data_IF_157907670264
#
_entry.id   IF_157907670264
#
_cell.length_a   1.000
_cell.length_b   1.000
_cell.length_c   1.000
_cell.angle_alpha   90.00
_cell.angle_beta   90.00
_cell.angle_gamma   90.00
#
_symmetry.space_group_name_H-M   'P 1'
#
loop_
_entity.id
_entity.type
_entity.pdbx_description
1 polymer ?
#
# COMPACT_ATOMS: atom_id res chain seq x y z
N UNK A 1 -11.13 -2.93 -21.39
CA UNK A 1 -10.24 -3.42 -22.07
C UNK A 1 -8.84 -3.41 -21.38
N UNK A 2 -8.61 -4.47 -21.01
CA UNK A 2 -7.44 -4.95 -20.00
C UNK A 2 -6.36 -4.77 -21.14
N UNK A 3 -5.71 -3.45 -20.98
CA UNK A 3 -3.74 -3.29 -22.00
C UNK A 3 -3.64 -4.62 -21.58
N UNK A 4 -3.48 -5.13 -23.09
CA UNK A 4 -2.36 -6.24 -23.25
C UNK A 4 -1.23 -6.17 -22.79
N UNK A 5 -0.72 -7.01 -21.41
CA UNK A 5 0.46 -7.19 -20.80
C UNK A 5 1.46 -6.90 -21.26
N UNK A 6 2.21 -6.23 -20.83
CA UNK A 6 3.83 -5.84 -21.56
C UNK A 6 4.94 -7.42 -21.65
N UNK A 7 5.26 -7.57 -22.77
CA UNK A 7 6.36 -8.49 -22.71
C UNK A 7 7.55 -8.29 -22.67
N UNK A 8 8.48 -8.77 -21.73
CA UNK A 8 9.80 -8.70 -21.28
C UNK A 8 10.98 -9.78 -22.31
N UNK A 9 11.94 -9.25 -23.12
CA UNK A 9 12.73 -10.65 -23.30
C UNK A 9 14.29 -9.95 -23.23
N UNK A 10 14.98 -11.16 -23.23
CA UNK A 10 16.42 -10.89 -23.05
C UNK A 10 17.21 -11.87 -24.18
N UNK A 11 18.51 -10.89 -24.34
CA UNK A 11 19.18 -11.52 -25.40
C UNK A 11 20.13 -12.83 -24.42
N UNK A 12 20.19 -13.86 -24.67
CA UNK A 12 21.07 -14.79 -24.16
C UNK A 12 22.77 -14.97 -24.10
N UNK A 13 23.13 -14.02 -25.33
CA UNK A 13 24.39 -13.55 -25.35
C UNK A 13 25.30 -12.47 -24.86
N UNK A 14 24.31 -11.07 -24.90
CA UNK A 14 24.68 -10.28 -24.53
C UNK A 14 24.22 -9.48 -23.23
N UNK A 15 22.50 -10.07 -22.78
CA UNK A 15 21.88 -9.44 -21.87
C UNK A 15 21.22 -8.65 -21.78
N UNK A 16 20.62 -7.78 -23.02
CA UNK A 16 19.80 -6.86 -23.72
C UNK A 16 18.21 -7.26 -23.06
N UNK A 17 18.05 -6.30 -22.53
CA UNK A 17 16.49 -6.46 -22.48
C UNK A 17 15.71 -5.53 -23.16
N UNK A 18 14.55 -6.16 -23.47
CA UNK A 18 13.65 -5.33 -24.34
C UNK A 18 12.14 -5.36 -23.54
N UNK A 19 11.19 -4.02 -23.59
CA UNK A 19 9.80 -4.45 -22.92
C UNK A 19 8.74 -4.39 -24.68
N UNK A 20 8.55 -5.31 -25.45
CA UNK A 20 6.96 -5.47 -26.26
C UNK A 20 6.03 -4.99 -25.74
N UNK A 21 5.65 -3.65 -26.16
CA UNK A 21 4.19 -3.06 -26.19
C UNK A 21 3.16 -3.62 -26.90
N UNK A 22 3.29 -3.82 -28.52
CA UNK A 22 2.28 -5.26 -29.35
C UNK A 22 3.28 -6.05 -30.10
N UNK A 23 3.15 -6.75 -29.76
CA UNK A 23 3.57 -8.06 -30.48
C UNK A 23 3.63 -7.97 -31.97
N UNK A 24 4.78 -8.47 -32.18
CA UNK A 24 5.36 -8.45 -34.11
C UNK A 24 5.00 -10.03 -34.51
N UNK A 25 5.22 -9.59 -35.45
CA UNK A 25 4.72 -11.55 -36.34
C UNK A 25 6.18 -12.70 -36.20
N UNK A 26 7.21 -11.66 -36.39
CA UNK A 26 8.11 -11.98 -36.63
C UNK A 26 9.32 -12.35 -34.71
N UNK A 27 10.14 -13.35 -34.57
CA UNK A 27 10.86 -13.29 -33.19
C UNK A 27 11.92 -12.09 -33.17
N UNK A 28 12.31 -11.30 -31.94
CA UNK A 28 12.99 -10.50 -31.40
C UNK A 28 14.24 -11.39 -31.56
N UNK A 29 15.31 -10.83 -32.71
CA UNK A 29 16.61 -11.28 -32.96
C UNK A 29 17.52 -10.24 -31.94
N UNK A 30 18.89 -10.89 -31.61
CA UNK A 30 19.96 -9.59 -30.83
C UNK A 30 21.04 -10.56 -30.76
N UNK A 31 22.40 -10.41 -31.04
CA UNK A 31 23.61 -11.09 -31.13
C UNK A 31 23.22 -12.32 -32.55
N UNK A 32 22.41 -12.46 -33.06
CA UNK A 32 22.24 -13.26 -34.53
C UNK A 32 21.32 -14.60 -33.62
N UNK A 33 20.63 -14.18 -32.88
CA UNK A 33 19.72 -15.94 -31.66
C UNK A 33 18.42 -14.59 -31.50
N UNK A 34 17.40 -15.34 -31.11
CA UNK A 34 16.44 -14.82 -30.65
C UNK A 34 16.53 -15.14 -29.62
N UNK A 35 16.20 -13.86 -29.02
CA UNK A 35 15.65 -13.28 -27.65
C UNK A 35 14.65 -14.38 -26.85
N UNK A 36 14.96 -14.22 -25.45
CA UNK A 36 13.91 -15.40 -24.79
C UNK A 36 13.22 -14.30 -24.24
N UNK A 37 11.89 -14.74 -24.11
CA UNK A 37 10.91 -14.26 -22.88
C UNK A 37 11.12 -14.46 -21.83
N UNK A 38 11.05 -13.07 -20.77
CA UNK A 38 11.25 -13.14 -19.49
C UNK A 38 9.78 -13.41 -18.77
N UNK A 39 9.12 -14.71 -18.72
CA UNK A 39 8.10 -14.73 -17.75
C UNK A 39 8.22 -14.14 -16.64
N UNK A 40 7.06 -13.15 -15.75
CA UNK A 40 7.10 -13.12 -14.56
C UNK A 40 7.11 -14.60 -13.64
N UNK A 41 8.37 -14.28 -12.80
CA UNK A 41 8.24 -14.95 -11.44
C UNK A 41 8.68 -16.33 -11.92
N UNK A 42 9.56 -16.33 -12.89
CA UNK A 42 10.31 -17.64 -13.24
C UNK A 42 11.90 -17.90 -12.91
N UNK A 43 12.52 -16.65 -12.21
CA UNK A 43 13.29 -17.13 -11.69
C UNK A 43 13.69 -17.68 -10.10
N UNK A 44 14.73 -18.32 -10.48
CA UNK A 44 15.69 -19.16 -8.70
C UNK A 44 14.82 -18.73 -7.41
N UNK A 45 16.00 -17.43 -7.38
CA UNK A 45 15.73 -16.45 -6.62
C UNK A 45 14.42 -15.90 -6.10
N UNK A 46 13.87 -16.14 -5.53
CA UNK A 46 12.03 -15.63 -5.07
C UNK A 46 12.69 -14.78 -3.76
N UNK A 47 13.37 -14.53 -2.74
CA UNK A 47 13.41 -14.14 -1.44
C UNK A 47 14.00 -12.25 -2.21
N UNK A 48 15.02 -12.25 -2.73
CA UNK A 48 15.67 -11.59 -3.41
C UNK A 48 14.82 -10.14 -3.60
N UNK A 49 13.72 -10.95 -4.79
CA UNK A 49 12.98 -9.76 -5.69
C UNK A 49 11.77 -9.86 -5.05
N UNK A 50 11.22 -10.59 -4.00
CA UNK A 50 10.12 -10.02 -3.39
C UNK A 50 9.95 -8.74 -2.78
N UNK A 51 8.79 -7.62 -3.19
CA UNK A 51 8.85 -6.55 -2.50
C UNK A 51 8.30 -6.77 -1.43
N UNK A 52 8.38 -5.85 -0.71
CA UNK A 52 7.96 -5.66 0.95
C UNK A 52 7.57 -3.75 0.71
N UNK A 53 6.12 -4.20 0.85
CA UNK A 53 5.02 -3.24 0.47
C UNK A 53 5.05 -2.13 1.94
N UNK A 54 5.12 -0.95 2.01
CA UNK A 54 4.58 -0.35 3.56
C UNK A 54 4.33 1.27 3.23
N UNK A 55 3.50 1.67 4.35
CA UNK A 55 2.86 2.99 4.61
C UNK A 55 4.08 3.98 5.26
N UNK A 56 4.35 5.11 4.55
CA UNK A 56 5.13 5.94 5.59
C UNK A 56 4.48 7.33 5.14
N UNK A 57 3.53 8.11 6.50
CA UNK A 57 2.79 8.91 5.97
C UNK A 57 1.95 8.68 4.85
N UNK A 58 1.97 9.81 3.92
CA UNK A 58 1.43 9.81 2.43
C UNK A 58 1.50 9.14 1.32
N UNK A 59 2.76 8.27 1.41
CA UNK A 59 3.29 7.56 0.54
C UNK A 59 3.78 6.12 0.85
N UNK A 60 3.50 5.05 -0.16
CA UNK A 60 4.18 3.56 0.00
C UNK A 60 5.50 3.67 -0.45
N UNK A 61 6.21 3.08 0.24
CA UNK A 61 7.40 2.44 0.10
C UNK A 61 7.62 1.24 -0.32
N UNK A 62 8.44 0.64 -1.68
CA UNK A 62 8.65 -0.40 -1.85
C UNK A 62 10.26 -0.62 -1.87
N UNK A 63 10.41 -1.70 -0.70
CA UNK A 63 11.78 -2.24 -0.83
C UNK A 63 11.97 -3.38 -1.20
N UNK A 64 12.47 -3.75 -2.68
CA UNK A 64 13.00 -4.69 -3.49
C UNK A 64 13.87 -5.94 -2.66
N UNK A 65 13.17 -7.16 -2.30
CA UNK A 65 14.17 -8.33 -1.33
C UNK A 65 13.10 -8.54 0.03
N UNK A 66 13.47 -9.46 0.64
CA UNK A 66 13.36 -9.99 2.20
C UNK A 66 14.58 -9.72 2.67
N UNK A 67 15.52 -10.60 1.86
CA UNK A 67 17.01 -9.78 1.62
C UNK A 67 17.21 -9.04 0.87
N UNK A 68 17.78 -8.07 1.05
CA UNK A 68 18.39 -6.94 0.25
C UNK A 68 19.11 -7.34 -1.37
N UNK A 69 17.86 -6.56 -2.02
CA UNK A 69 18.76 -7.36 -3.24
C UNK A 69 20.51 -6.46 -3.58
N UNK A 70 21.12 -7.20 -4.16
CA UNK A 70 22.50 -6.11 -4.48
C UNK A 70 22.00 -5.43 -5.62
N UNK A 71 22.94 -4.30 -5.11
CA UNK A 71 22.96 -3.03 -6.65
C UNK A 71 24.03 -2.56 -6.86
N UNK A 72 24.71 -2.97 -7.98
CA UNK A 72 26.16 -3.08 -8.67
C UNK A 72 25.72 -2.95 -10.32
N UNK A 73 26.67 -2.77 -10.85
CA UNK A 73 26.78 -2.76 -12.50
C UNK A 73 26.38 -3.97 -12.78
N UNK A 74 26.80 -4.87 -12.44
CA UNK A 74 26.25 -5.69 -13.13
C UNK A 74 25.08 -6.87 -13.02
N UNK A 75 24.86 -6.54 -11.62
CA UNK A 75 23.67 -7.11 -10.97
C UNK A 75 22.58 -6.02 -10.16
N UNK A 76 21.44 -5.43 -10.73
CA UNK A 76 20.50 -4.27 -10.11
C UNK A 76 19.36 -4.93 -10.55
N UNK A 77 18.27 -4.21 -9.34
CA UNK A 77 16.99 -3.72 -9.93
C UNK A 77 16.80 -2.22 -10.90
N UNK A 78 16.62 -2.68 -12.12
CA UNK A 78 16.47 -1.58 -13.02
C UNK A 78 15.46 -0.50 -12.60
N UNK A 79 14.48 -1.15 -12.48
CA UNK A 79 13.28 -0.47 -11.99
C UNK A 79 12.20 -1.09 -11.21
N UNK A 80 11.65 -0.34 -10.37
CA UNK A 80 10.24 -0.86 -10.02
C UNK A 80 8.52 0.12 -10.49
N UNK A 81 7.84 -0.88 -10.66
CA UNK A 81 6.42 -0.11 -11.00
C UNK A 81 5.38 -0.43 -10.91
N UNK A 82 4.66 -0.03 -9.89
CA UNK A 82 2.62 -0.27 -9.93
C UNK A 82 1.87 0.20 -11.01
N UNK A 83 1.18 -0.73 -10.55
CA UNK A 83 0.26 -1.03 -11.78
C UNK A 83 -1.18 -0.99 -10.96
N UNK A 84 -1.99 -0.25 -11.41
CA UNK A 84 -3.52 -0.08 -10.80
C UNK A 84 -4.50 -0.36 -11.75
N UNK A 85 -5.59 -0.66 -11.16
CA UNK A 85 -6.85 -1.26 -12.23
C UNK A 85 -7.14 0.25 -13.22
N UNK A 86 -7.37 0.38 -14.32
CA UNK A 86 -8.05 1.17 -14.91
C UNK A 86 -6.80 2.43 -15.99
N UNK A 87 -5.69 1.24 -16.25
CA UNK A 87 -4.74 1.81 -17.30
C UNK A 87 -3.36 2.18 -16.26
N UNK A 88 -3.67 2.81 -14.69
CA UNK A 88 -2.69 3.47 -14.20
C UNK A 88 -1.24 2.93 -14.25
N UNK A 89 -0.15 3.31 -14.58
CA UNK A 89 1.34 2.50 -13.71
C UNK A 89 2.06 3.55 -14.20
N UNK A 90 2.74 3.61 -12.52
CA UNK A 90 4.12 4.17 -12.59
C UNK A 90 5.29 3.60 -11.93
N UNK A 91 6.23 4.07 -13.08
CA UNK A 91 7.66 3.19 -12.63
C UNK A 91 8.56 3.92 -12.14
N UNK A 92 9.32 3.44 -11.46
CA UNK A 92 10.59 4.19 -10.70
C UNK A 92 11.59 3.36 -10.96
N UNK A 93 12.55 4.34 -11.59
CA UNK A 93 14.24 3.65 -12.15
C UNK A 93 14.95 4.11 -10.84
N UNK A 94 16.10 2.78 -10.51
CA UNK A 94 16.82 3.10 -9.54
C UNK A 94 18.02 3.06 -9.65
N UNK A 95 18.73 3.83 -9.06
CA UNK A 95 20.09 3.61 -8.60
C UNK A 95 21.23 2.58 -8.23
N UNK A 96 22.26 2.31 -8.77
CA UNK A 96 22.92 0.83 -8.93
C UNK A 96 23.38 1.69 -7.24
N UNK A 97 24.07 2.91 -7.16
CA UNK A 97 24.61 3.10 -5.89
C UNK A 97 24.10 3.27 -4.96
N UNK A 98 22.74 2.76 -4.79
CA UNK A 98 21.57 3.30 -3.47
C UNK A 98 21.05 1.96 -3.46
N UNK A 99 20.10 1.92 -2.19
CA UNK A 99 19.74 0.49 -1.85
C UNK A 99 18.23 0.57 -2.77
N UNK A 100 17.67 -0.68 -3.32
CA UNK A 100 16.73 -1.27 -4.19
C UNK A 100 15.22 -0.64 -3.52
N UNK A 101 14.87 0.77 -3.45
CA UNK A 101 13.53 0.78 -2.73
C UNK A 101 13.10 2.24 -3.71
N UNK A 102 11.61 2.36 -3.48
CA UNK A 102 11.15 3.59 -4.13
C UNK A 102 9.60 3.91 -3.49
N UNK A 103 9.51 5.14 -3.22
CA UNK A 103 8.64 5.90 -2.25
C UNK A 103 7.72 6.53 -3.51
N UNK A 104 6.40 6.62 -3.07
CA UNK A 104 5.35 7.06 -4.55
C UNK A 104 4.21 7.36 -3.49
N UNK A 105 3.72 8.17 -3.81
CA UNK A 105 2.67 9.34 -3.29
C UNK A 105 1.17 9.22 -3.98
N UNK A 106 0.34 8.58 -3.24
CA UNK A 106 -1.34 8.45 -3.83
C UNK A 106 -1.13 6.67 -4.08
N UNK A 107 -0.71 5.81 -3.78
CA UNK A 107 -0.96 4.44 -4.28
C UNK A 107 -2.08 4.30 -2.99
N UNK A 108 -3.34 3.58 -3.37
CA UNK A 108 -4.31 3.34 -2.26
C UNK A 108 -4.77 2.19 -3.01
N UNK A 109 -5.84 1.20 -2.56
CA UNK A 109 -6.19 0.20 -2.49
C UNK A 109 -5.02 -0.70 -3.44
N UNK A 110 -6.13 -2.21 -3.60
CA UNK A 110 -5.06 -2.97 -4.35
C UNK A 110 -4.79 -2.34 -5.88
N UNK A 111 -2.65 -3.22 -5.73
CA UNK A 111 -2.09 -2.85 -7.09
C UNK A 111 -1.10 -4.13 -7.33
N UNK A 112 -0.63 -4.11 -8.60
CA UNK A 112 0.19 -4.67 -9.20
C UNK A 112 1.98 -4.36 -8.46
N UNK A 113 2.94 -5.09 -8.07
CA UNK A 113 4.29 -4.21 -8.35
C UNK A 113 4.61 -5.32 -9.12
N UNK A 114 5.44 -5.02 -9.97
CA UNK A 114 6.28 -5.66 -10.61
C UNK A 114 7.96 -4.96 -10.49
N UNK A 115 8.57 -5.82 -10.70
CA UNK A 115 9.97 -5.19 -10.56
C UNK A 115 10.89 -6.24 -11.67
N UNK A 116 11.85 -5.49 -12.12
CA UNK A 116 12.90 -6.02 -13.06
C UNK A 116 14.27 -5.87 -12.39
N UNK A 117 14.78 -7.11 -12.73
CA UNK A 117 16.31 -7.53 -12.26
C UNK A 117 17.10 -7.88 -13.47
N UNK A 118 18.19 -6.89 -13.93
CA UNK A 118 19.14 -7.03 -14.83
C UNK A 118 19.55 -8.54 -15.05
N UNK A 119 20.06 -9.32 -13.95
CA UNK A 119 20.20 -10.71 -14.03
C UNK A 119 19.00 -11.68 -14.27
N UNK A 120 17.76 -11.71 -13.33
CA UNK A 120 17.10 -12.30 -13.26
C UNK A 120 16.03 -12.29 -13.59
N UNK A 121 15.47 -10.86 -14.23
CA UNK A 121 14.41 -11.49 -14.82
C UNK A 121 13.24 -10.06 -14.19
N UNK A 122 12.05 -10.94 -14.90
CA UNK A 122 10.85 -9.66 -13.86
C UNK A 122 10.12 -10.02 -12.85
N UNK A 123 9.52 -10.17 -12.08
CA UNK A 123 8.59 -10.18 -11.15
C UNK A 123 7.64 -9.78 -11.24
N UNK A 124 6.27 -10.40 -10.38
CA UNK A 124 5.19 -9.57 -10.23
C UNK A 124 4.71 -9.92 -9.00
N UNK A 125 3.96 -9.16 -8.03
CA UNK A 125 3.11 -9.55 -6.90
C UNK A 125 1.90 -8.47 -7.46
N UNK A 126 0.81 -9.86 -6.38
CA UNK A 126 -0.07 -8.03 -5.97
C UNK A 126 -0.35 -8.00 -4.72
N UNK A 127 0.03 -6.55 -4.52
CA UNK A 127 -0.13 -6.58 -3.42
C UNK A 127 -2.01 -5.71 -3.46
N UNK A 128 -2.09 -6.62 -2.22
CA UNK A 128 -3.48 -6.34 -1.65
C UNK A 128 -3.59 -5.67 -0.53
N UNK A 129 -3.39 -4.18 -0.13
CA UNK A 129 -3.57 -3.63 1.23
C UNK A 129 -4.07 -4.81 2.32
N UNK A 130 -3.60 -5.37 3.27
CA UNK A 130 -4.19 -5.63 4.60
C UNK A 130 -5.65 -4.85 4.97
N UNK A 131 -6.83 -5.20 4.74
CA UNK A 131 -8.09 -4.90 5.03
C UNK A 131 -8.17 -5.19 6.53
N UNK A 132 -7.85 -4.63 7.62
CA UNK A 132 -8.42 -4.76 9.13
C UNK A 132 -9.80 -5.09 8.74
N UNK A 133 -10.34 -6.01 9.49
CA UNK A 133 -11.46 -6.50 9.88
C UNK A 133 -12.17 -5.06 10.82
N UNK A 134 -12.98 -4.34 10.46
CA UNK A 134 -14.07 -3.50 11.04
C UNK A 134 -13.37 -3.79 12.49
N UNK A 135 -13.66 -4.09 13.46
CA UNK A 135 -13.20 -4.53 14.67
C UNK A 135 -11.43 -4.47 15.11
N UNK A 136 -10.86 -4.89 14.41
CA UNK A 136 -9.59 -4.52 14.74
C UNK A 136 -9.09 -3.01 14.32
N UNK A 137 -9.56 -2.37 13.23
CA UNK A 137 -9.74 -1.30 12.55
C UNK A 137 -9.61 -0.17 13.97
N UNK A 138 -10.91 -0.12 14.54
CA UNK A 138 -11.94 0.55 15.02
C UNK A 138 -10.91 -0.07 16.71
N UNK A 139 -10.22 -0.97 16.80
CA UNK A 139 -9.87 -1.16 18.23
C UNK A 139 -8.18 -0.32 18.28
N UNK A 140 -7.60 -0.64 16.56
CA UNK A 140 -6.17 0.40 16.81
C UNK A 140 -6.43 2.11 16.82
N UNK A 141 -7.37 2.04 15.97
CA UNK A 141 -7.77 3.98 16.04
C UNK A 141 -8.27 4.07 17.59
N UNK A 142 -9.06 3.20 18.48
CA UNK A 142 -8.84 3.86 19.73
C UNK A 142 -8.11 3.72 20.73
N UNK A 143 -7.19 2.71 20.53
CA UNK A 143 -5.72 2.33 21.30
C UNK A 143 -4.89 4.00 20.78
N UNK A 144 -5.08 4.12 19.62
CA UNK A 144 -3.52 5.29 18.89
C UNK A 144 -4.92 6.66 19.88
N UNK A 145 -5.78 6.82 19.45
CA UNK A 145 -6.66 8.04 20.33
C UNK A 145 -6.12 7.76 21.82
N UNK A 146 -6.50 6.90 22.78
CA UNK A 146 -6.24 6.70 23.84
C UNK A 146 -4.98 7.04 24.34
N UNK A 147 -3.66 6.32 23.54
CA UNK A 147 -2.63 6.55 23.70
C UNK A 147 -2.25 8.37 23.82
N UNK A 148 -2.35 9.35 22.69
CA UNK A 148 -2.58 11.01 22.50
C UNK A 148 -3.53 11.46 23.15
N UNK A 149 -4.64 11.10 23.85
CA UNK A 149 -5.71 11.85 24.24
C UNK A 149 -6.39 11.09 25.55
N UNK A 150 -5.74 10.00 26.19
CA UNK A 150 -6.72 9.26 27.55
C UNK A 150 -6.20 9.97 28.57
N UNK A 151 -5.12 10.94 28.97
CA UNK A 151 -4.89 11.67 30.02
C UNK A 151 -6.08 13.11 29.83
N UNK A 152 -7.02 13.07 29.29
CA UNK A 152 -8.18 14.22 29.14
C UNK A 152 -9.36 13.67 28.84
N UNK A 153 -9.47 12.64 27.63
CA UNK A 153 -10.25 11.79 27.11
C UNK A 153 -9.91 10.55 26.51
N UNK A 154 -11.16 9.45 27.20
CA UNK A 154 -11.01 7.87 26.70
C UNK A 154 -12.39 7.51 26.41
N UNK A 155 -11.22 6.77 24.95
CA UNK A 155 -12.50 6.44 24.14
C UNK A 155 -12.66 4.93 24.46
N UNK A 156 -14.01 4.66 24.56
CA UNK A 156 -14.33 3.39 24.78
C UNK A 156 -14.99 2.42 23.38
N UNK A 157 -15.24 1.45 22.70
CA UNK A 157 -15.98 0.99 21.90
C UNK A 157 -17.07 0.26 22.87
N UNK A 158 -18.60 0.83 22.51
CA UNK A 158 -19.47 0.28 23.16
C UNK A 158 -20.56 -0.29 22.46
N UNK A 159 -20.73 -0.19 20.79
CA UNK A 159 -20.79 -1.08 20.28
C UNK A 159 -20.58 -1.47 18.35
N UNK A 160 -19.94 -2.21 18.24
CA UNK A 160 -19.82 -2.29 16.91
C UNK A 160 -20.53 -3.30 15.82
N UNK A 161 -21.44 -3.07 14.31
CA UNK A 161 -21.86 -3.24 13.74
C UNK A 161 -21.19 -2.79 12.01
N UNK A 162 -22.03 -3.55 11.08
CA UNK A 162 -21.38 -3.02 9.67
C UNK A 162 -21.61 -2.12 9.20
N UNK A 163 -22.67 -1.34 9.91
CA UNK A 163 -22.99 -0.34 9.19
C UNK A 163 -22.90 1.45 10.10
N UNK A 164 -22.38 0.92 11.62
CA UNK A 164 -21.81 1.89 12.48
C UNK A 164 -21.07 1.19 13.95
N UNK A 165 -20.84 2.71 14.80
CA UNK A 165 -19.79 2.40 15.72
C UNK A 165 -20.29 3.70 16.75
N UNK A 166 -20.26 2.23 17.97
CA UNK A 166 -20.92 3.19 19.07
C UNK A 166 -19.59 3.86 19.92
N UNK A 167 -18.94 5.07 20.48
CA UNK A 167 -18.07 5.47 21.22
C UNK A 167 -18.34 5.61 22.72
N UNK A 168 -18.50 5.06 23.84
CA UNK A 168 -18.20 6.61 24.97
C UNK A 168 -16.77 6.90 24.85
N UNK A 169 -17.32 8.37 25.18
CA UNK A 169 -16.31 9.11 25.70
C UNK A 169 -16.34 9.47 27.45
N UNK A 170 -14.96 9.58 28.01
CA UNK A 170 -15.01 9.68 29.15
C UNK A 170 -14.04 10.50 29.49
N UNK A 171 -14.07 11.46 30.51
CA UNK A 171 -12.97 12.32 30.83
C UNK A 171 -13.25 13.56 31.21
N UNK A 172 -12.16 14.18 31.17
CA UNK A 172 -12.43 15.79 31.89
C UNK A 172 -12.45 16.92 30.83
N UNK A 173 -13.43 16.65 29.97
CA UNK A 173 -14.31 17.52 29.06
C UNK A 173 -13.74 19.43 29.44
N UNK A 174 -12.64 19.94 28.72
CA UNK A 174 -13.41 21.33 28.83
C UNK A 174 -14.30 22.04 27.41
N UNK A 175 -15.66 21.65 28.56
CA UNK A 175 -16.97 22.36 27.44
C UNK A 175 -16.95 23.49 27.05
N UNK A 176 -16.43 24.12 27.46
CA UNK A 176 -16.18 25.97 26.90
C UNK A 176 -15.36 25.86 25.57
N UNK A 177 -14.35 24.72 25.15
CA UNK A 177 -13.52 25.25 24.04
C UNK A 177 -12.86 23.42 23.96
N UNK A 178 -13.27 23.11 22.15
CA UNK A 178 -13.10 22.09 21.43
C UNK A 178 -13.50 20.31 22.21
N UNK A 179 -14.95 20.56 22.27
CA UNK A 179 -15.97 19.38 23.00
C UNK A 179 -15.80 18.28 22.09
N UNK A 180 -16.26 18.84 20.55
CA UNK A 180 -16.37 17.96 19.49
C UNK A 180 -14.55 17.64 18.68
N UNK A 181 -13.86 18.62 18.88
CA UNK A 181 -12.80 18.12 18.15
C UNK A 181 -12.20 16.78 18.94
N UNK A 182 -12.61 16.53 20.09
CA UNK A 182 -12.06 14.81 20.36
C UNK A 182 -12.62 13.92 19.54
N UNK A 183 -13.75 14.14 19.22
CA UNK A 183 -14.45 13.13 18.22
C UNK A 183 -14.17 13.14 17.07
N UNK A 184 -14.13 14.56 16.09
CA UNK A 184 -13.44 14.72 14.80
C UNK A 184 -12.34 13.70 14.87
N UNK A 185 -11.15 13.86 15.74
CA UNK A 185 -10.23 13.52 15.94
C UNK A 185 -10.11 11.67 15.91
N UNK A 186 -10.99 10.97 16.50
CA UNK A 186 -11.21 9.54 16.71
C UNK A 186 -11.64 9.20 15.14
N UNK A 187 -12.74 10.22 14.63
CA UNK A 187 -12.99 9.62 12.84
C UNK A 187 -11.78 9.97 12.16
N UNK A 188 -11.15 11.35 12.01
CA UNK A 188 -9.28 10.85 11.57
C UNK A 188 -9.07 9.51 11.58
N UNK A 189 -8.72 9.29 12.70
CA UNK A 189 -8.12 7.79 13.05
C UNK A 189 -8.35 6.95 12.59
N UNK A 190 -9.95 6.85 12.60
CA UNK A 190 -10.98 5.61 11.96
C UNK A 190 -10.83 5.83 10.72
N UNK A 191 -10.65 6.75 10.10
CA UNK A 191 -10.52 6.88 8.28
C UNK A 191 -8.66 6.44 8.29
N UNK A 192 -7.94 7.02 8.99
CA UNK A 192 -6.58 6.63 8.93
C UNK A 192 -6.26 5.36 8.89
N UNK A 193 -7.40 4.15 9.84
CA UNK A 193 -6.77 2.96 9.59
C UNK A 193 -8.18 1.97 8.58
N UNK A 194 -8.61 2.90 7.85
CA UNK A 194 -9.31 2.76 6.84
C UNK A 194 -11.37 2.49 6.68
N UNK A 195 -11.35 2.96 7.90
CA UNK A 195 -12.72 3.37 8.36
C UNK A 195 -13.46 4.19 8.07
N UNK A 196 -14.02 4.38 7.00
CA UNK A 196 -15.09 5.71 6.74
C UNK A 196 -16.00 6.22 7.33
N UNK A 197 -15.59 7.07 8.34
CA UNK A 197 -17.56 7.06 8.66
C UNK A 197 -17.71 8.68 9.21
N UNK A 198 -18.93 8.99 9.54
CA UNK A 198 -19.77 10.14 9.49
C UNK A 198 -20.30 10.29 11.41
N UNK A 199 -20.24 11.29 12.01
CA UNK A 199 -20.83 11.23 13.06
C UNK A 199 -22.34 11.53 12.92
N UNK A 200 -23.09 10.36 13.61
CA UNK A 200 -24.66 10.53 13.32
C UNK A 200 -25.51 10.87 14.52
N UNK A 201 -24.86 10.75 15.77
CA UNK A 201 -25.38 10.96 16.66
C UNK A 201 -24.28 11.72 17.65
N UNK A 202 -24.54 12.51 18.53
CA UNK A 202 -23.70 12.47 20.16
C UNK A 202 -24.65 12.93 21.44
N UNK A 203 -25.08 12.15 22.40
CA UNK A 203 -25.73 11.96 23.43
C UNK A 203 -24.69 12.27 24.91
N UNK A 204 -24.77 13.77 25.28
CA UNK A 204 -23.90 14.06 26.69
C UNK A 204 -24.28 13.75 28.03
N UNK A 205 -23.67 13.33 28.18
CA UNK A 205 -23.73 13.33 30.26
C UNK A 205 -23.09 14.11 30.92
N UNK A 206 -22.80 13.83 32.43
CA UNK A 206 -22.41 14.69 33.48
C UNK A 206 -20.74 14.33 32.98
N UNK A 207 -20.00 13.27 32.56
CA UNK A 207 -18.82 13.44 32.76
C UNK A 207 -18.38 12.76 31.14
N UNK A 208 -19.08 12.48 30.40
CA UNK A 208 -18.68 11.97 28.79
C UNK A 208 -19.98 12.41 27.89
N UNK A 209 -19.63 11.83 26.51
CA UNK A 209 -20.75 11.48 25.72
C UNK A 209 -20.46 10.23 24.74
N UNK A 210 -21.71 9.93 24.52
CA UNK A 210 -22.06 8.66 23.41
C UNK A 210 -22.00 9.29 22.09
N UNK A 211 -21.05 8.73 21.32
CA UNK A 211 -21.05 9.27 20.20
C UNK A 211 -21.43 8.47 18.84
N UNK A 212 -22.01 8.49 17.86
CA UNK A 212 -22.23 6.95 17.02
C UNK A 212 -22.01 7.42 15.39
N UNK A 213 -21.02 6.50 15.05
CA UNK A 213 -20.94 7.09 13.95
C UNK A 213 -21.33 6.27 12.63
N UNK A 214 -21.48 6.39 11.57
CA UNK A 214 -22.36 5.64 10.54
C UNK A 214 -20.55 5.29 9.77
N UNK A 215 -20.34 3.94 9.37
CA UNK A 215 -19.89 3.53 8.33
C UNK A 215 -20.40 4.22 6.57
N UNK A 216 -19.49 4.29 5.74
CA UNK A 216 -19.52 4.52 4.82
C UNK A 216 -19.03 3.48 3.88
N UNK A 217 -20.08 2.90 2.90
CA UNK A 217 -19.33 2.09 2.13
C UNK A 217 -19.40 0.67 1.96
N UNK A 218 -20.35 0.20 3.00
CA UNK A 218 -20.25 -1.77 3.29
C UNK A 218 -20.95 -2.18 2.28
#
# INVERSE_FOLDING_TARGET
MSGSPSRFFRCPVCGRIVEEHLPGRGPLICCGVEMMELLPNSGDTLEEHLPRVYSEGNEIVIEVGIVPHDMNEENRILWVEVVKEGSHRVRSYLDFSRRPEASLVGMNGPFKVRVLCSKHGVWEYLHEPVRLELSEAVSRALDKYNSLRGRESQACVVSLSDDSIRVEFSGNFCRTCGFYDYFEDLRQLLEEFGVKSRIRSIEEFEDGAFVTYSIEGS
#
